data_IF_076300925080
#
_entry.id   IF_076300925080
#
_cell.length_a   1.000
_cell.length_b   1.000
_cell.length_c   1.000
_cell.angle_alpha   90.00
_cell.angle_beta   90.00
_cell.angle_gamma   90.00
#
_symmetry.space_group_name_H-M   'P 1'
#
loop_
_entity.id
_entity.type
_entity.pdbx_description
1 polymer ?
#
# COMPACT_ATOMS: atom_id res chain seq x y z
N UNK A 1 -34.60 -20.52 12.45
CA UNK A 1 -33.47 -19.09 12.69
C UNK A 1 -33.96 -18.03 12.76
N UNK A 2 -33.84 -17.62 13.71
CA UNK A 2 -34.37 -17.18 14.79
C UNK A 2 -33.56 -15.14 13.88
N UNK A 3 -34.31 -14.48 14.05
CA UNK A 3 -33.99 -12.88 13.18
C UNK A 3 -32.54 -12.70 13.79
N UNK A 4 -32.40 -12.52 14.88
CA UNK A 4 -30.93 -12.33 15.35
C UNK A 4 -30.06 -12.95 15.16
N UNK A 5 -29.92 -14.30 14.95
CA UNK A 5 -28.93 -14.85 14.24
C UNK A 5 -28.53 -14.17 12.97
N UNK A 6 -29.69 -13.92 12.04
CA UNK A 6 -29.58 -13.30 10.66
C UNK A 6 -28.92 -12.31 10.55
N UNK A 7 -29.30 -11.22 11.73
CA UNK A 7 -28.61 -10.01 11.36
C UNK A 7 -27.31 -9.97 12.35
N UNK A 8 -27.01 -10.70 13.16
CA UNK A 8 -25.82 -11.18 13.53
C UNK A 8 -24.88 -11.42 12.29
N UNK A 9 -25.16 -12.24 11.28
CA UNK A 9 -24.32 -12.68 9.97
C UNK A 9 -23.92 -11.73 9.30
N UNK A 10 -25.16 -11.22 9.19
CA UNK A 10 -25.24 -10.31 7.91
C UNK A 10 -23.99 -8.66 8.34
N UNK A 11 -24.25 -8.49 9.71
CA UNK A 11 -22.80 -7.73 10.34
C UNK A 11 -21.86 -7.44 10.15
N UNK A 12 -21.58 -9.33 10.43
CA UNK A 12 -20.24 -9.94 9.97
C UNK A 12 -19.78 -9.49 8.82
N UNK A 13 -20.60 -10.11 7.88
CA UNK A 13 -20.39 -10.17 6.58
C UNK A 13 -19.70 -8.58 6.25
N UNK A 14 -20.56 -7.55 6.11
CA UNK A 14 -20.09 -6.18 6.47
C UNK A 14 -19.33 -5.58 6.61
N UNK A 15 -18.63 -6.08 8.03
CA UNK A 15 -17.27 -5.88 8.66
C UNK A 15 -16.19 -6.43 7.89
N UNK A 16 -16.54 -8.01 7.14
CA UNK A 16 -15.20 -8.04 6.71
C UNK A 16 -15.18 -7.38 5.44
N UNK A 17 -16.13 -6.64 4.42
CA UNK A 17 -15.98 -6.13 3.36
C UNK A 17 -15.40 -4.98 3.82
N UNK A 18 -15.71 -4.30 4.83
CA UNK A 18 -15.09 -2.71 5.37
C UNK A 18 -13.79 -2.77 5.76
N UNK A 19 -13.30 -4.10 6.28
CA UNK A 19 -11.61 -4.24 6.64
C UNK A 19 -11.09 -4.45 5.29
N UNK A 20 -11.98 -5.33 4.29
CA UNK A 20 -10.38 -5.73 2.60
C UNK A 20 -10.73 -3.89 2.08
N UNK A 21 -11.71 -3.26 2.10
CA UNK A 21 -11.48 -2.11 1.97
C UNK A 21 -10.54 -1.33 2.53
N UNK A 22 -10.89 -1.04 3.37
CA UNK A 22 -9.76 -0.48 4.48
C UNK A 22 -8.20 -0.35 4.17
N UNK A 23 -7.84 -2.15 3.85
CA UNK A 23 -7.00 -2.97 3.70
C UNK A 23 -6.58 -2.10 2.09
N UNK A 24 -7.52 -2.75 1.26
CA UNK A 24 -7.19 -1.92 0.05
C UNK A 24 -7.17 -0.69 -0.07
N UNK A 25 -7.43 0.25 0.17
CA UNK A 25 -7.32 1.61 0.02
C UNK A 25 -5.89 2.32 0.63
N UNK A 26 -5.64 1.42 2.05
CA UNK A 26 -4.70 1.83 2.93
C UNK A 26 -5.28 3.51 3.86
N UNK A 27 -6.56 2.84 4.14
CA UNK A 27 -6.96 4.21 5.00
C UNK A 27 -6.87 4.10 6.48
N UNK A 28 -6.31 5.44 7.37
CA UNK A 28 -5.93 4.87 8.26
C UNK A 28 -7.22 5.45 9.18
N UNK A 29 -6.78 4.45 10.18
CA UNK A 29 -7.70 4.30 11.68
C UNK A 29 -8.26 5.99 11.85
N UNK A 30 -7.28 6.75 12.16
CA UNK A 30 -7.22 7.77 12.27
C UNK A 30 -7.74 8.66 11.50
N UNK A 31 -7.72 8.83 10.25
CA UNK A 31 -8.69 9.41 8.90
C UNK A 31 -10.48 9.22 9.12
N UNK A 32 -10.72 7.92 9.54
CA UNK A 32 -11.93 7.12 9.63
C UNK A 32 -12.51 7.76 11.06
N UNK A 33 -11.57 8.03 12.33
CA UNK A 33 -12.20 8.39 13.46
C UNK A 33 -12.15 10.03 13.16
N UNK A 34 -11.32 10.74 12.74
CA UNK A 34 -11.49 11.98 12.45
C UNK A 34 -13.04 12.32 12.09
N UNK A 35 -13.38 11.98 10.58
CA UNK A 35 -14.87 11.79 10.06
C UNK A 35 -15.79 11.65 10.83
N UNK A 36 -15.66 10.54 11.21
CA UNK A 36 -17.00 10.08 12.01
C UNK A 36 -17.03 10.49 13.29
N UNK A 37 -16.43 11.54 14.15
CA UNK A 37 -16.21 12.00 15.17
C UNK A 37 -16.07 10.79 16.88
N UNK A 38 -15.36 9.95 16.31
CA UNK A 38 -15.61 8.63 17.22
C UNK A 38 -13.81 8.48 17.72
N UNK A 39 -13.33 8.64 18.71
CA UNK A 39 -11.76 7.93 19.11
C UNK A 39 -11.60 6.88 18.70
N UNK A 40 -10.41 6.70 17.46
CA UNK A 40 -9.94 5.68 17.25
C UNK A 40 -9.87 4.28 17.79
N UNK A 41 -9.44 4.44 19.37
CA UNK A 41 -9.27 3.34 19.70
C UNK A 41 -10.62 2.71 19.65
N UNK A 42 -11.78 3.15 19.79
CA UNK A 42 -13.01 2.69 19.49
C UNK A 42 -13.45 2.39 18.18
N UNK A 43 -12.92 2.89 17.18
CA UNK A 43 -13.18 2.57 15.80
C UNK A 43 -12.16 1.37 15.90
N UNK A 44 -11.19 1.56 15.74
CA UNK A 44 -10.34 0.17 16.05
C UNK A 44 -10.67 -1.34 16.64
N UNK A 45 -11.15 -0.77 17.98
CA UNK A 45 -12.43 -1.80 18.34
C UNK A 45 -13.20 -2.92 17.42
N UNK A 46 -13.56 -2.04 17.20
CA UNK A 46 -15.05 -2.44 16.11
C UNK A 46 -14.89 -2.83 14.76
N UNK A 47 -13.42 -2.40 14.20
CA UNK A 47 -13.10 -2.65 13.19
C UNK A 47 -12.72 -4.07 13.60
N UNK A 48 -11.95 -4.19 14.62
CA UNK A 48 -11.06 -5.52 14.70
C UNK A 48 -12.35 -6.74 15.69
N UNK A 49 -13.38 -6.47 15.65
CA UNK A 49 -14.17 -7.54 16.70
C UNK A 49 -14.52 -7.41 17.95
N UNK A 50 -13.60 -6.55 18.39
CA UNK A 50 -13.24 -6.49 19.66
C UNK A 50 -13.99 -6.17 20.25
N UNK A 51 -15.05 -5.81 19.88
CA UNK A 51 -16.40 -4.72 20.19
C UNK A 51 -17.69 -4.80 19.19
N UNK A 52 -18.94 -5.39 19.92
CA UNK A 52 -20.07 -5.06 19.03
C UNK A 52 -20.07 -4.27 18.53
N UNK A 53 -20.26 -3.80 17.17
CA UNK A 53 -20.45 -2.52 16.45
C UNK A 53 -22.16 -2.20 16.58
N UNK A 54 -22.53 -0.83 16.60
CA UNK A 54 -24.22 -0.83 16.19
C UNK A 54 -24.28 -0.64 14.85
N UNK A 55 -25.71 -0.57 14.53
CA UNK A 55 -25.37 -0.69 13.40
C UNK A 55 -25.44 0.92 12.57
N UNK A 56 -25.66 1.67 13.48
CA UNK A 56 -25.85 3.37 13.43
C UNK A 56 -23.67 3.29 13.31
N UNK A 57 -22.99 2.89 13.55
CA UNK A 57 -22.26 2.99 14.19
C UNK A 57 -20.91 2.70 12.67
N UNK A 58 -21.75 1.32 11.87
CA UNK A 58 -21.04 0.73 11.21
C UNK A 58 -21.63 1.62 9.39
N UNK A 59 -22.72 2.37 9.53
CA UNK A 59 -23.14 3.03 8.52
C UNK A 59 -22.16 4.43 8.93
N UNK A 60 -21.52 5.20 9.86
CA UNK A 60 -20.92 6.15 9.67
C UNK A 60 -19.43 5.53 9.21
N UNK A 61 -19.34 4.74 9.48
CA UNK A 61 -17.53 4.02 9.02
C UNK A 61 -17.59 3.87 7.44
N UNK A 62 -18.72 3.31 6.98
CA UNK A 62 -18.57 2.94 5.66
C UNK A 62 -18.67 4.06 4.89
N UNK A 63 -19.29 5.37 5.27
CA UNK A 63 -19.79 7.05 4.35
C UNK A 63 -18.56 7.17 4.45
N UNK A 64 -17.85 7.23 5.76
CA UNK A 64 -16.04 7.62 6.12
C UNK A 64 -15.25 7.00 5.33
N UNK A 65 -15.62 5.77 4.99
CA UNK A 65 -14.33 5.03 4.03
C UNK A 65 -15.28 5.19 2.18
N UNK A 66 -15.98 5.53 2.01
CA UNK A 66 -16.55 5.72 0.75
C UNK A 66 -16.37 7.42 0.42
N UNK A 67 -16.37 8.43 1.02
CA UNK A 67 -15.37 9.47 0.86
C UNK A 67 -14.04 9.48 0.91
N UNK A 68 -13.36 8.81 2.13
CA UNK A 68 -11.75 8.64 1.77
C UNK A 68 -11.60 8.03 0.34
N UNK A 69 -12.12 7.06 -0.10
CA UNK A 69 -12.09 6.57 -1.54
C UNK A 69 -12.04 7.40 -2.58
N UNK A 70 -13.30 7.94 -2.34
CA UNK A 70 -13.39 9.20 -3.51
C UNK A 70 -12.31 10.35 -3.46
N UNK A 71 -11.71 10.54 -2.20
CA UNK A 71 -10.75 11.80 -2.40
C UNK A 71 -9.49 11.16 -2.96
N UNK A 72 -8.86 9.78 -2.72
CA UNK A 72 -8.10 8.67 -3.61
C UNK A 72 -8.20 9.06 -4.79
N UNK A 73 -9.21 8.94 -5.41
CA UNK A 73 -9.40 8.30 -6.76
C UNK A 73 -9.72 9.36 -7.57
N UNK A 74 -9.92 10.96 -6.86
CA UNK A 74 -10.13 12.41 -7.74
C UNK A 74 -8.37 12.65 -7.75
N UNK A 75 -7.81 12.30 -6.73
CA UNK A 75 -6.47 12.59 -6.95
C UNK A 75 -5.33 11.65 -7.61
N UNK A 76 -5.83 10.61 -8.02
CA UNK A 76 -5.33 9.84 -8.74
C UNK A 76 -5.83 10.57 -10.39
N UNK A 77 -6.98 10.54 -10.88
CA UNK A 77 -7.35 11.32 -12.06
C UNK A 77 -6.82 12.58 -12.20
N UNK A 78 -6.64 13.42 -11.04
CA UNK A 78 -5.65 14.66 -11.84
C UNK A 78 -4.08 14.62 -11.81
N UNK A 79 -3.35 13.24 -12.12
CA UNK A 79 -2.49 12.99 -11.94
C UNK A 79 -2.04 12.86 -13.53
N UNK A 80 -3.58 12.36 -14.20
CA UNK A 80 -3.50 11.93 -15.94
C UNK A 80 -3.26 13.15 -16.90
N UNK A 81 -3.20 14.24 -16.21
CA UNK A 81 -3.00 15.27 -17.10
C UNK A 81 -1.81 16.07 -17.50
N UNK A 82 -0.46 15.61 -16.22
CA UNK A 82 0.48 16.25 -16.40
C UNK A 82 1.50 15.19 -16.92
N UNK A 83 1.50 14.61 -17.98
CA UNK A 83 2.63 14.24 -18.55
C UNK A 83 3.48 15.53 -18.90
N UNK A 84 4.30 15.93 -17.98
CA UNK A 84 5.18 17.43 -18.46
C UNK A 84 6.46 16.74 -17.28
N UNK A 85 7.45 16.20 -18.21
CA UNK A 85 8.87 16.62 -18.11
C UNK A 85 9.31 16.70 -16.39
N UNK A 86 9.46 15.60 -16.17
CA UNK A 86 11.00 15.81 -14.77
C UNK A 86 11.73 15.38 -15.79
N UNK A 87 12.87 16.03 -16.06
CA UNK A 87 14.05 16.47 -15.68
C UNK A 87 14.12 16.10 -14.60
N UNK A 88 14.94 14.29 -14.47
CA UNK A 88 15.60 13.98 -13.14
C UNK A 88 16.87 14.77 -12.82
N UNK A 89 16.15 15.80 -11.72
CA UNK A 89 17.25 16.55 -11.16
C UNK A 89 17.48 15.17 -10.11
N UNK A 90 18.62 14.60 -11.33
CA UNK A 90 19.49 13.78 -10.12
C UNK A 90 19.90 14.96 -9.02
N UNK A 91 19.55 14.64 -7.95
CA UNK A 91 19.98 14.68 -6.56
C UNK A 91 20.96 13.49 -6.08
N UNK A 92 22.59 14.06 -6.65
CA UNK A 92 22.99 13.17 -6.13
C UNK A 92 23.14 13.71 -4.69
N UNK A 93 21.89 13.06 -3.95
CA UNK A 93 22.20 12.53 -2.71
C UNK A 93 23.79 12.11 -1.89
N UNK A 94 25.22 12.49 -2.28
CA UNK A 94 26.25 12.43 -1.63
C UNK A 94 25.50 11.61 -0.41
N UNK A 95 25.04 10.25 -0.43
CA UNK A 95 25.08 9.45 0.96
C UNK A 95 26.26 8.63 0.97
N UNK A 96 27.64 9.45 1.23
CA UNK A 96 28.63 8.86 1.44
C UNK A 96 28.04 7.75 2.46
N UNK A 97 27.28 6.47 1.89
CA UNK A 97 26.93 5.23 2.53
C UNK A 97 28.35 4.64 2.05
N UNK A 98 28.89 4.21 3.36
CA UNK A 98 30.46 3.57 3.67
C UNK A 98 30.17 2.49 2.79
N UNK A 99 30.72 2.35 1.54
CA UNK A 99 30.87 1.08 0.81
C UNK A 99 31.37 -0.79 1.63
N UNK A 100 31.21 -0.65 2.72
CA UNK A 100 30.92 -1.23 3.31
C UNK A 100 29.58 -2.34 3.30
N UNK A 101 29.81 -2.92 2.16
CA UNK A 101 28.65 -3.89 1.98
C UNK A 101 27.59 -4.60 3.08
N UNK A 102 26.68 -3.53 3.17
CA UNK A 102 25.51 -4.22 4.01
C UNK A 102 24.54 -5.18 3.32
N UNK A 103 24.93 -6.69 3.52
CA UNK A 103 23.94 -7.95 3.17
C UNK A 103 23.07 -7.59 2.56
N UNK A 104 22.32 -6.39 3.60
CA UNK A 104 20.71 -5.91 3.05
C UNK A 104 20.50 -5.28 2.06
N UNK A 105 21.59 -4.64 0.94
CA UNK A 105 21.52 -4.34 -0.47
C UNK A 105 21.39 -5.34 -1.33
N UNK A 106 22.30 -6.55 -0.76
CA UNK A 106 22.63 -7.27 -1.82
C UNK A 106 21.09 -8.18 -2.02
N UNK A 107 20.83 -8.60 -1.34
CA UNK A 107 19.25 -9.40 -1.26
C UNK A 107 17.96 -8.90 -1.97
N UNK A 108 18.21 -7.06 -1.81
CA UNK A 108 16.81 -6.36 -2.63
C UNK A 108 16.45 -6.49 -4.16
N UNK A 109 17.81 -6.62 -4.40
CA UNK A 109 17.26 -6.21 -6.14
C UNK A 109 17.05 -7.87 -6.68
N UNK A 110 17.41 -8.42 -5.78
CA UNK A 110 17.29 -10.29 -6.65
C UNK A 110 15.93 -10.85 -5.73
N UNK A 111 15.40 -10.16 -4.65
CA UNK A 111 14.09 -10.04 -4.43
C UNK A 111 12.59 -9.53 -5.30
N UNK A 112 13.35 -8.48 -5.59
CA UNK A 112 12.60 -7.20 -6.86
C UNK A 112 12.57 -7.83 -8.07
N UNK A 113 13.67 -8.72 -8.23
CA UNK A 113 13.92 -9.73 -9.89
C UNK A 113 13.07 -10.73 -9.95
N UNK A 114 12.77 -11.03 -8.56
CA UNK A 114 11.94 -12.53 -8.29
C UNK A 114 10.64 -12.34 -8.59
N UNK A 115 10.15 -11.05 -8.01
CA UNK A 115 9.28 -10.95 -8.15
C UNK A 115 8.28 -10.63 -9.50
N UNK A 116 9.27 -9.68 -10.37
CA UNK A 116 9.12 -9.63 -11.59
C UNK A 116 9.24 -10.34 -12.42
N UNK A 117 9.98 -11.72 -12.19
CA UNK A 117 10.20 -12.54 -13.31
C UNK A 117 9.12 -13.57 -13.22
N UNK A 118 8.69 -13.58 -11.90
CA UNK A 118 7.61 -14.47 -11.29
C UNK A 118 5.83 -13.81 -11.98
N UNK A 119 5.91 -12.67 -12.01
CA UNK A 119 4.93 -12.20 -12.82
C UNK A 119 4.88 -11.89 -14.36
N UNK A 120 6.31 -12.75 -15.09
CA UNK A 120 6.06 -12.72 -16.47
C UNK A 120 6.24 -11.29 -17.10
N UNK A 121 6.83 -10.13 -16.17
CA UNK A 121 7.02 -8.92 -16.65
C UNK A 121 8.44 -8.46 -17.53
N UNK A 122 8.42 -7.91 -18.98
CA UNK A 122 9.84 -6.97 -18.67
C UNK A 122 9.74 -5.92 -18.35
N UNK A 123 11.42 -5.33 -17.42
CA UNK A 123 11.34 -4.49 -16.95
C UNK A 123 10.50 -3.26 -17.37
N UNK A 124 10.21 -2.85 -18.40
CA UNK A 124 9.15 -1.77 -18.92
C UNK A 124 8.00 -2.07 -18.04
N UNK A 125 7.50 -3.04 -18.47
CA UNK A 125 6.08 -2.87 -17.59
C UNK A 125 6.11 -3.17 -16.60
N UNK A 126 7.16 -4.09 -15.63
CA UNK A 126 7.09 -3.94 -14.38
C UNK A 126 7.02 -2.50 -13.72
N UNK A 127 8.01 -1.61 -14.26
CA UNK A 127 8.34 0.09 -14.50
C UNK A 127 6.83 0.55 -14.48
N UNK A 128 6.20 0.60 -15.36
CA UNK A 128 4.98 1.42 -15.49
C UNK A 128 3.99 0.42 -14.64
N UNK A 129 3.95 -0.79 -14.23
CA UNK A 129 2.89 -0.89 -13.42
C UNK A 129 2.91 -0.10 -11.73
N UNK A 130 4.22 0.92 -12.11
CA UNK A 130 4.83 1.78 -10.60
C UNK A 130 4.08 3.18 -10.85
N UNK A 131 3.72 3.52 -9.29
CA UNK A 131 3.53 5.30 -9.35
C UNK A 131 4.00 5.88 -8.15
N UNK A 132 4.66 6.93 -9.24
CA UNK A 132 5.46 7.50 -10.64
C UNK A 132 5.99 6.41 -11.31
N UNK A 133 5.95 6.08 -12.60
CA UNK A 133 6.11 4.75 -13.52
C UNK A 133 7.68 5.13 -13.70
N UNK A 134 8.13 4.05 -13.21
CA UNK A 134 9.89 3.81 -13.27
C UNK A 134 10.37 3.47 -14.73
N UNK A 135 11.08 4.13 -15.68
CA UNK A 135 11.98 3.60 -16.97
C UNK A 135 12.65 2.13 -16.52
N UNK A 136 12.82 1.67 -17.56
CA UNK A 136 13.24 0.01 -17.20
C UNK A 136 14.81 -0.09 -17.04
N UNK A 137 15.40 1.02 -17.30
CA UNK A 137 17.02 1.13 -16.91
C UNK A 137 17.27 1.21 -15.35
N UNK A 138 16.37 1.98 -14.49
CA UNK A 138 15.92 2.05 -13.28
C UNK A 138 15.53 0.76 -12.59
N UNK A 139 14.85 0.19 -12.98
CA UNK A 139 14.25 -0.95 -12.70
C UNK A 139 15.79 -2.11 -12.75
N UNK A 140 16.16 -1.87 -13.62
CA UNK A 140 17.93 -2.60 -13.88
C UNK A 140 18.48 -2.39 -12.79
N UNK A 141 19.16 -1.15 -12.48
CA UNK A 141 19.47 -0.24 -11.47
C UNK A 141 19.32 -1.06 -9.89
N UNK A 142 17.97 -0.89 -10.04
CA UNK A 142 17.29 -1.77 -8.67
C UNK A 142 17.59 -3.16 -8.13
N UNK A 143 17.42 -3.73 -9.47
CA UNK A 143 17.35 -5.25 -9.66
C UNK A 143 19.34 -5.41 -9.10
N UNK A 144 20.18 -4.26 -10.06
CA UNK A 144 21.48 -4.54 -9.21
C UNK A 144 21.98 -4.09 -8.23
N UNK A 145 21.13 -3.93 -7.40
CA UNK A 145 21.47 -2.71 -6.51
C UNK A 145 22.32 -1.78 -6.30
N UNK A 146 22.43 -1.03 -7.48
CA UNK A 146 22.82 0.29 -7.65
C UNK A 146 21.95 1.16 -7.34
N UNK A 147 20.51 1.43 -7.10
CA UNK A 147 20.16 2.08 -6.62
C UNK A 147 18.85 1.82 -5.82
N UNK A 148 18.88 2.90 -4.47
CA UNK A 148 18.18 1.98 -3.65
C UNK A 148 16.20 2.97 -4.19
N UNK A 149 15.19 2.10 -4.09
CA UNK A 149 13.72 2.90 -4.63
C UNK A 149 13.80 4.06 -3.66
N UNK A 150 12.44 4.82 -4.12
CA UNK A 150 11.53 5.24 -2.85
C UNK A 150 10.94 4.26 -1.64
N UNK A 151 10.89 4.55 -1.26
CA UNK A 151 9.80 3.81 0.11
C UNK A 151 8.44 3.90 -0.72
N UNK A 152 7.71 4.49 -1.09
CA UNK A 152 6.32 4.71 -1.48
C UNK A 152 6.58 3.17 -3.14
N UNK A 153 7.71 3.58 -3.62
CA UNK A 153 8.21 2.22 -4.96
C UNK A 153 7.87 0.95 -4.15
N UNK A 154 9.19 0.71 -2.93
CA UNK A 154 8.90 -0.31 -2.21
C UNK A 154 7.68 -1.14 -1.90
N UNK A 155 6.91 -0.05 -1.34
CA UNK A 155 5.53 -0.63 -0.90
C UNK A 155 4.54 -1.02 -1.87
N UNK A 156 4.84 -0.47 -3.60
CA UNK A 156 4.42 -0.94 -4.59
C UNK A 156 4.81 -2.23 -4.87
N UNK A 157 6.49 -2.72 -4.94
CA UNK A 157 6.76 -3.56 -5.44
C UNK A 157 6.17 -4.70 -4.44
N UNK A 158 5.79 -4.77 -2.59
CA UNK A 158 5.59 -5.50 -1.96
C UNK A 158 4.27 -5.93 -2.48
N UNK A 159 3.68 -5.17 -2.95
CA UNK A 159 1.98 -5.17 -2.94
C UNK A 159 1.86 -6.17 -4.45
N UNK A 160 2.62 -5.96 -5.58
CA UNK A 160 2.33 -6.47 -6.50
C UNK A 160 3.25 -8.39 -6.57
N UNK A 161 4.26 -8.12 -5.87
CA UNK A 161 4.76 -9.21 -5.00
C UNK A 161 3.96 -10.31 -4.15
N UNK A 162 2.54 -9.24 -3.59
CA UNK A 162 1.68 -10.34 -2.68
C UNK A 162 2.80 -10.39 -1.31
N UNK A 163 3.75 -9.82 -1.25
CA UNK A 163 5.04 -10.09 -0.24
C UNK A 163 4.63 -9.07 0.49
N UNK A 164 5.04 -9.06 2.23
CA UNK A 164 5.22 -7.71 3.35
C UNK A 164 6.35 -7.02 2.78
N UNK A 165 6.20 -5.75 3.48
CA UNK A 165 7.03 -4.49 3.11
C UNK A 165 8.80 -5.75 4.13
N UNK A 166 8.45 -5.70 4.89
CA UNK A 166 9.50 -6.63 5.69
C UNK A 166 10.13 -7.50 5.33
N UNK A 167 9.55 -8.49 4.23
CA UNK A 167 10.59 -9.62 3.88
C UNK A 167 11.13 -9.09 2.70
N UNK A 168 10.48 -8.02 1.78
CA UNK A 168 11.10 -7.40 0.93
C UNK A 168 12.74 -6.36 1.21
N UNK A 169 12.62 -5.87 2.52
CA UNK A 169 13.74 -5.23 3.11
C UNK A 169 14.67 -6.12 4.10
N UNK A 170 14.19 -7.23 4.63
CA UNK A 170 14.97 -8.24 5.74
C UNK A 170 16.28 -8.86 4.69
N UNK A 171 17.07 -8.80 5.18
CA UNK A 171 18.31 -9.87 4.72
C UNK A 171 18.29 -11.12 5.20
N UNK A 172 18.39 -12.25 4.38
CA UNK A 172 18.83 -13.64 5.12
C UNK A 172 19.52 -13.68 5.87
N UNK A 173 19.66 -14.71 6.89
CA UNK A 173 20.81 -15.12 7.90
C UNK A 173 21.41 -16.14 6.93
#
# INVERSE_FOLDING_TARGET
>A
MDTLQKEQLDVNEQLKKLKAEIRRYRIPILKLSEEIGYPAALVSDIIFLRKKPDMRMLRKIEIALNNSIKDIVVSQNKSDQQVASYELKRLKYSTQYDKDKSEAVEELGEKVKTIRTRLQLSKFEFGARLSPALPPEMIQEIEANQIIPTLEHLIQIADLGKVTLDWLLRCGK
#
